data_IF_814255407246
#
_entry.id   IF_814255407246
#
_cell.length_a   1.000
_cell.length_b   1.000
_cell.length_c   1.000
_cell.angle_alpha   90.00
_cell.angle_beta   90.00
_cell.angle_gamma   90.00
#
_symmetry.space_group_name_H-M   'P 1'
#
loop_
_entity.id
_entity.type
_entity.pdbx_description
1 polymer ?
#
# COMPACT_ATOMS: atom_id res chain seq x y z
N UNK A 1 5.54 -0.24 -16.03
CA UNK A 1 6.19 -1.07 -14.38
C UNK A 1 7.78 -1.19 -14.53
N UNK A 2 8.01 -2.00 -15.76
CA UNK A 2 9.98 -2.16 -16.33
C UNK A 2 10.77 -0.81 -15.70
N UNK A 3 10.40 0.14 -16.37
CA UNK A 3 10.91 2.09 -15.75
C UNK A 3 11.47 2.27 -14.20
N UNK A 4 9.92 2.01 -13.55
CA UNK A 4 9.36 1.84 -12.34
C UNK A 4 10.46 0.80 -11.05
N UNK A 5 10.81 -0.34 -11.57
CA UNK A 5 11.55 -1.43 -10.97
C UNK A 5 13.01 -0.96 -11.08
N UNK A 6 13.34 -0.51 -12.16
CA UNK A 6 14.67 -0.61 -12.27
C UNK A 6 15.35 0.91 -11.52
N UNK A 7 14.09 2.10 -10.66
CA UNK A 7 14.92 2.91 -10.56
C UNK A 7 15.19 3.09 -9.30
N UNK A 8 16.69 2.80 -8.72
CA UNK A 8 17.23 2.46 -7.78
C UNK A 8 16.42 3.64 -6.51
N UNK A 9 15.82 4.68 -6.54
CA UNK A 9 15.28 5.53 -5.01
C UNK A 9 13.84 4.63 -5.19
N UNK A 10 13.34 4.24 -6.18
CA UNK A 10 11.86 3.66 -6.04
C UNK A 10 12.14 2.44 -5.38
N UNK A 11 13.47 1.45 -5.76
CA UNK A 11 13.39 0.50 -5.43
C UNK A 11 14.76 0.41 -3.95
N UNK A 12 14.79 1.33 -3.63
CA UNK A 12 16.02 1.66 -2.22
C UNK A 12 15.22 0.67 -1.08
N UNK A 13 14.25 0.74 -0.73
CA UNK A 13 13.58 -0.35 0.35
C UNK A 13 13.29 -1.67 -0.10
N UNK A 14 13.91 -2.47 -1.56
CA UNK A 14 13.13 -3.73 -1.60
C UNK A 14 14.72 -4.34 -1.79
N UNK A 15 14.78 -6.09 -2.20
CA UNK A 15 16.00 -6.61 -2.25
C UNK A 15 17.24 -6.40 -3.38
N UNK A 16 16.27 -5.98 -3.82
CA UNK A 16 16.86 -6.04 -5.34
C UNK A 16 16.21 -4.45 -6.44
N UNK A 17 16.99 -4.14 -7.53
CA UNK A 17 16.09 -3.60 -9.18
C UNK A 17 15.71 -4.77 -9.74
N UNK A 18 14.12 -5.00 -10.41
CA UNK A 18 14.12 -5.61 -11.04
C UNK A 18 14.15 -5.07 -12.55
N UNK A 19 14.87 -6.42 -13.37
CA UNK A 19 14.76 -6.53 -14.80
C UNK A 19 13.54 -6.08 -15.66
N UNK A 20 13.35 -5.80 -16.77
CA UNK A 20 12.25 -5.71 -17.55
C UNK A 20 11.64 -7.49 -17.65
N UNK A 21 12.41 -8.61 -17.60
CA UNK A 21 11.33 -9.56 -17.57
C UNK A 21 10.91 -10.39 -15.99
N UNK A 22 11.79 -10.09 -15.17
CA UNK A 22 11.31 -10.23 -13.57
C UNK A 22 9.90 -8.55 -13.47
N UNK A 23 10.19 -7.86 -14.07
CA UNK A 23 8.81 -6.47 -14.08
C UNK A 23 7.82 -7.23 -14.50
N UNK A 24 7.53 -7.92 -15.93
CA UNK A 24 6.75 -8.44 -16.75
C UNK A 24 6.07 -9.53 -15.93
N UNK A 25 7.18 -10.68 -15.37
CA UNK A 25 6.49 -11.58 -14.58
C UNK A 25 5.66 -10.88 -13.04
N UNK A 26 5.94 -10.09 -12.73
CA UNK A 26 5.44 -9.68 -11.79
C UNK A 26 3.99 -8.89 -12.23
N UNK A 27 3.92 -8.45 -12.90
CA UNK A 27 2.19 -7.72 -13.50
C UNK A 27 2.01 -8.92 -13.99
N UNK A 28 1.99 -9.82 -14.20
CA UNK A 28 1.38 -10.77 -14.70
C UNK A 28 0.62 -11.87 -13.89
N UNK A 29 1.90 -12.06 -12.72
CA UNK A 29 1.23 -12.25 -11.55
C UNK A 29 0.02 -11.27 -10.72
N UNK A 30 0.24 -10.02 -10.94
CA UNK A 30 -0.61 -9.40 -10.73
C UNK A 30 -1.95 -9.76 -11.21
N UNK A 31 -2.24 -9.68 -12.35
CA UNK A 31 -3.10 -9.47 -13.08
C UNK A 31 -3.64 -10.98 -13.05
N UNK A 32 -2.95 -12.11 -12.97
CA UNK A 32 -3.57 -13.54 -12.80
C UNK A 32 -4.17 -13.36 -11.26
N UNK A 33 -3.73 -12.81 -10.01
CA UNK A 33 -3.92 -12.54 -8.60
C UNK A 33 -5.84 -11.53 -8.91
N UNK A 34 -5.59 -10.66 -9.72
CA UNK A 34 -6.88 -9.75 -9.77
C UNK A 34 -8.07 -10.71 -10.28
N UNK A 35 -7.83 -11.61 -11.68
CA UNK A 35 -8.60 -12.34 -12.43
C UNK A 35 -9.32 -13.48 -11.38
N UNK A 36 -7.96 -14.29 -10.42
CA UNK A 36 -8.60 -15.08 -9.52
C UNK A 36 -9.42 -14.62 -8.32
N UNK A 37 -9.11 -13.27 -7.64
CA UNK A 37 -9.28 -13.19 -6.75
C UNK A 37 -10.83 -12.18 -7.01
N UNK A 38 -10.70 -11.55 -8.00
CA UNK A 38 -11.65 -9.99 -8.26
C UNK A 38 -10.47 -9.10 -7.29
N UNK A 39 -9.74 -9.23 -7.04
CA UNK A 39 -8.89 -8.03 -6.64
C UNK A 39 -7.38 -7.71 -6.19
N UNK A 40 -6.70 -7.11 -6.09
CA UNK A 40 -5.06 -7.30 -5.91
C UNK A 40 -4.22 -5.88 -6.07
N UNK A 41 -3.14 -6.01 -6.53
CA UNK A 41 -2.47 -4.45 -6.74
C UNK A 41 -2.90 -4.20 -8.00
N UNK A 42 -3.68 -2.76 -8.07
CA UNK A 42 -4.34 -2.11 -9.52
C UNK A 42 -3.27 -1.32 -9.90
N UNK A 43 -3.33 -1.20 -11.19
CA UNK A 43 -2.52 0.02 -12.18
C UNK A 43 -3.11 1.36 -11.65
N UNK A 44 -1.97 2.18 -10.88
CA UNK A 44 -2.98 4.00 -11.37
C UNK A 44 -2.22 4.66 -12.24
N UNK A 45 -3.53 5.08 -12.40
CA UNK A 45 -2.96 5.89 -13.88
C UNK A 45 -3.57 7.84 -14.11
N UNK A 46 -2.50 8.49 -14.17
CA UNK A 46 -3.04 9.98 -13.84
C UNK A 46 -3.88 10.12 -14.92
N UNK A 47 -5.12 10.97 -13.79
CA UNK A 47 -6.73 11.52 -14.69
C UNK A 47 -5.92 12.63 -15.20
N UNK A 48 -4.64 12.85 -15.63
CA UNK A 48 -4.36 14.64 -15.76
C UNK A 48 -4.21 14.33 -17.68
N UNK A 49 -3.25 13.52 -17.50
CA UNK A 49 -2.38 12.99 -18.64
C UNK A 49 -2.59 11.53 -18.89
N UNK A 50 -3.16 10.27 -18.53
CA UNK A 50 -3.39 9.26 -18.34
C UNK A 50 -2.30 8.06 -18.71
N UNK A 51 -1.58 9.38 -18.21
CA UNK A 51 0.30 8.48 -17.61
C UNK A 51 -0.02 7.14 -16.72
N UNK A 52 -0.07 6.21 -16.83
CA UNK A 52 1.20 4.62 -15.85
C UNK A 52 1.69 5.44 -14.58
N UNK A 53 1.33 5.74 -13.70
CA UNK A 53 1.65 6.01 -12.72
C UNK A 53 2.64 4.89 -11.55
N UNK A 54 1.94 3.81 -11.26
CA UNK A 54 2.58 2.76 -10.65
C UNK A 54 1.14 1.49 -10.63
N UNK A 55 1.42 1.40 -8.91
CA UNK A 55 0.39 0.14 -8.19
C UNK A 55 0.38 0.89 -7.08
N UNK A 56 -1.13 0.71 -6.77
CA UNK A 56 -1.59 0.61 -5.63
C UNK A 56 -2.55 -0.40 -5.28
N UNK A 57 -3.05 -1.59 -4.24
CA UNK A 57 -3.72 -2.11 -4.09
C UNK A 57 -3.12 -3.13 -2.97
N UNK A 58 -4.20 -4.24 -2.84
CA UNK A 58 -4.86 -5.28 -1.47
C UNK A 58 -3.56 -6.95 -2.24
N UNK A 59 -3.21 -7.16 -0.78
CA UNK A 59 -2.40 -8.77 -1.43
C UNK A 59 -2.77 -9.61 -0.05
N UNK A 60 -2.84 -11.32 -0.41
CA UNK A 60 -2.61 -11.67 0.88
C UNK A 60 -0.71 -12.44 0.96
N UNK A 61 -0.29 -11.80 1.97
CA UNK A 61 1.18 -12.69 1.78
C UNK A 61 0.84 -14.54 1.89
N UNK A 62 1.49 -14.79 1.26
CA UNK A 62 1.83 -16.47 0.58
C UNK A 62 3.25 -17.21 2.09
N UNK A 63 3.46 -16.39 2.50
CA UNK A 63 4.05 -16.45 4.01
C UNK A 63 3.80 -15.69 4.95
N UNK A 64 5.02 -17.02 6.02
CA UNK A 64 3.77 -16.45 7.05
C UNK A 64 4.42 -15.59 8.17
N UNK A 65 3.81 -15.10 8.20
CA UNK A 65 3.88 -13.85 9.62
C UNK A 65 3.85 -14.04 10.47
N UNK A 66 4.57 -13.22 11.51
CA UNK A 66 4.17 -13.30 12.99
C UNK A 66 2.72 -13.17 13.43
N UNK A 67 2.04 -11.99 13.27
CA UNK A 67 0.93 -12.12 13.35
C UNK A 67 -0.27 -12.39 13.09
N UNK A 68 0.04 -13.85 12.47
CA UNK A 68 -0.99 -14.39 11.50
C UNK A 68 -1.50 -14.13 9.87
N UNK A 69 -2.52 -14.69 9.51
CA UNK A 69 -2.85 -14.28 8.08
C UNK A 69 -2.92 -13.41 8.05
N UNK A 70 -2.87 -12.81 7.22
CA UNK A 70 -3.40 -10.93 6.83
C UNK A 70 -4.26 -10.92 5.54
N UNK A 71 -4.86 -9.50 4.90
CA UNK A 71 -4.60 -8.49 3.74
C UNK A 71 -3.81 -7.78 4.55
N UNK A 72 -2.81 -7.38 3.10
CA UNK A 72 -1.85 -6.19 3.37
C UNK A 72 -2.42 -5.30 2.21
N UNK A 73 -2.37 -3.66 2.35
CA UNK A 73 -2.52 -2.85 1.53
C UNK A 73 -1.11 -2.64 1.04
N UNK A 74 -0.81 -2.12 -0.18
CA UNK A 74 1.20 -1.54 -0.41
C UNK A 74 1.11 -0.95 -1.82
N UNK A 75 1.52 0.24 -2.13
CA UNK A 75 2.28 0.99 -2.87
C UNK A 75 3.41 0.79 -3.86
N UNK A 76 3.74 1.12 -4.81
CA UNK A 76 4.52 1.49 -5.71
C UNK A 76 4.28 2.43 -6.77
N UNK A 77 4.80 3.60 -6.39
CA UNK A 77 4.29 4.93 -7.30
C UNK A 77 6.11 5.32 -8.47
N UNK A 78 6.10 5.93 -9.32
CA UNK A 78 6.64 6.34 -10.07
C UNK A 78 7.41 7.78 -9.08
N UNK A 79 8.64 8.03 -9.25
CA UNK A 79 9.30 8.79 -8.65
C UNK A 79 8.74 10.01 -8.88
N UNK A 80 8.75 11.05 -10.79
CA UNK A 80 7.90 11.87 -10.80
C UNK A 80 6.65 11.94 -9.83
N UNK A 81 5.88 10.78 -9.85
CA UNK A 81 4.51 11.34 -9.23
C UNK A 81 4.41 11.09 -7.12
N UNK A 82 6.16 11.01 -6.96
CA UNK A 82 5.78 11.36 -5.55
C UNK A 82 5.16 12.36 -4.81
N UNK A 83 4.92 12.92 -3.19
CA UNK A 83 4.40 14.43 -3.34
C UNK A 83 3.48 14.90 -3.31
N UNK A 84 2.79 14.20 -4.31
CA UNK A 84 1.59 14.65 -4.97
C UNK A 84 -0.08 14.21 -4.58
N UNK A 85 0.53 13.20 -3.09
CA UNK A 85 -0.63 12.47 -2.55
C UNK A 85 -1.06 11.65 -3.21
N UNK A 86 -0.83 10.84 -4.70
CA UNK A 86 -1.39 9.43 -4.92
C UNK A 86 -1.33 8.99 -4.48
N UNK A 87 -0.63 8.16 -3.72
CA UNK A 87 -0.24 6.72 -2.88
C UNK A 87 -1.36 6.97 -1.58
N UNK A 88 -1.28 7.98 -0.87
CA UNK A 88 -2.82 8.51 -0.34
C UNK A 88 -3.93 8.04 -0.67
N UNK A 89 -4.35 8.72 -1.75
CA UNK A 89 -5.65 8.83 -2.56
C UNK A 89 -6.07 7.85 -2.95
N UNK A 90 -4.99 7.12 -3.86
CA UNK A 90 -5.37 5.58 -4.29
C UNK A 90 -5.61 4.52 -3.18
N UNK A 91 -4.34 5.11 -1.86
CA UNK A 91 -4.89 3.68 -0.76
C UNK A 91 -6.05 4.02 -0.10
N UNK A 92 -6.56 5.06 -0.34
CA UNK A 92 -8.32 5.08 0.86
C UNK A 92 -9.25 4.74 -0.51
N UNK A 93 -9.02 4.46 -1.18
CA UNK A 93 -10.24 4.02 -2.25
C UNK A 93 -10.01 2.63 -2.12
N UNK A 94 -8.42 1.71 -1.84
CA UNK A 94 -8.26 0.38 -1.59
C UNK A 94 -8.87 -0.10 -0.28
N UNK A 95 -8.76 0.83 0.70
CA UNK A 95 -9.12 0.71 1.95
C UNK A 95 -10.56 0.93 1.75
N UNK A 96 -11.16 1.34 0.94
CA UNK A 96 -12.85 1.62 0.92
C UNK A 96 -13.33 0.48 0.14
N UNK A 97 -12.78 -0.21 -0.62
CA UNK A 97 -13.34 -1.41 -1.57
C UNK A 97 -12.70 -2.73 -0.25
N UNK A 98 -11.82 -2.43 0.43
CA UNK A 98 -11.63 -3.81 1.73
C UNK A 98 -12.93 -4.07 2.75
N UNK A 99 -13.19 -2.68 3.15
CA UNK A 99 -14.18 -2.34 4.14
C UNK A 99 -15.27 -2.42 3.79
N UNK A 100 -15.66 -2.05 2.28
CA UNK A 100 -17.32 -1.98 2.03
C UNK A 100 -17.40 -3.21 1.17
N UNK A 101 -16.41 -3.96 0.12
CA UNK A 101 -16.56 -4.55 -0.93
C UNK A 101 -16.41 -6.12 0.03
N UNK A 102 -15.45 -6.13 0.45
CA UNK A 102 -14.62 -7.37 0.85
C UNK A 102 -14.86 -7.51 2.41
N UNK A 103 -15.66 -7.00 3.08
CA UNK A 103 -16.48 -7.04 4.41
C UNK A 103 -15.08 -7.37 5.17
N UNK A 104 -13.96 -6.95 5.26
CA UNK A 104 -12.52 -7.21 6.09
C UNK A 104 -12.73 -6.43 7.55
N UNK A 105 -12.32 -6.96 8.40
CA UNK A 105 -12.42 -6.89 9.64
C UNK A 105 -11.31 -5.84 9.77
N UNK A 106 -10.18 -6.28 9.32
CA UNK A 106 -8.90 -5.62 9.90
C UNK A 106 -8.19 -5.30 8.17
N UNK A 107 -7.37 -4.43 8.30
CA UNK A 107 -6.37 -4.34 6.54
C UNK A 107 -4.62 -3.81 7.21
N UNK A 108 -4.03 -4.36 7.38
CA UNK A 108 -2.28 -4.29 7.66
C UNK A 108 -1.11 -3.53 6.45
N UNK A 109 -0.47 -2.84 6.97
CA UNK A 109 0.53 -2.89 5.91
C UNK A 109 2.01 -2.85 6.74
N UNK A 110 2.99 -3.03 5.89
CA UNK A 110 4.15 -3.11 6.22
C UNK A 110 5.63 -2.98 5.63
N UNK A 111 6.38 -2.42 6.46
CA UNK A 111 7.72 -1.76 5.13
C UNK A 111 9.17 -1.96 6.23
N UNK A 112 10.05 -1.73 5.72
CA UNK A 112 11.14 -1.76 6.65
C UNK A 112 11.20 -0.40 7.34
N UNK A 113 12.12 -0.48 8.82
CA UNK A 113 11.34 0.24 9.50
C UNK A 113 12.77 1.81 9.13
N UNK A 114 13.13 2.06 8.25
CA UNK A 114 13.82 2.92 7.41
C UNK A 114 13.01 3.50 6.28
N UNK A 115 12.46 2.90 6.15
CA UNK A 115 11.52 3.81 4.97
C UNK A 115 10.15 4.26 5.45
N UNK A 116 10.25 5.70 5.77
CA UNK A 116 9.90 6.64 6.32
C UNK A 116 8.88 7.53 5.40
N UNK A 117 8.88 7.08 4.51
CA UNK A 117 8.23 7.64 3.16
C UNK A 117 6.91 7.03 3.21
N UNK A 118 6.79 5.51 3.23
CA UNK A 118 5.70 4.57 3.59
C UNK A 118 4.73 4.35 4.79
N UNK A 119 6.07 4.74 5.78
CA UNK A 119 5.01 4.86 6.94
C UNK A 119 4.38 5.90 7.01
N UNK A 120 4.63 7.14 6.49
CA UNK A 120 3.96 8.55 6.26
C UNK A 120 2.91 8.21 5.75
N UNK A 121 2.57 7.22 4.57
CA UNK A 121 1.54 6.96 3.77
C UNK A 121 0.54 6.18 4.30
N UNK A 122 1.30 5.28 5.43
CA UNK A 122 0.35 4.50 6.34
C UNK A 122 -0.44 5.24 7.23
N UNK A 123 0.34 6.75 8.31
CA UNK A 123 0.06 7.37 8.92
C UNK A 123 -1.21 8.34 8.20
N UNK A 124 -1.08 8.84 7.10
CA UNK A 124 -1.88 9.44 6.25
C UNK A 124 -3.46 8.70 5.77
N UNK A 125 -3.14 7.45 6.03
CA UNK A 125 -4.39 6.20 5.54
C UNK A 125 -4.69 6.49 7.08
N UNK A 126 -4.38 6.94 8.15
CA UNK A 126 -4.82 6.62 9.44
C UNK A 126 -5.08 5.37 10.16
N UNK A 127 -3.79 4.65 9.23
CA UNK A 127 -3.54 3.24 10.32
C UNK A 127 -2.54 3.37 11.33
N UNK A 128 -2.94 2.54 12.12
CA UNK A 128 -1.85 2.79 13.38
C UNK A 128 -0.73 1.82 13.71
N UNK A 129 0.43 2.13 14.19
CA UNK A 129 1.31 1.45 14.41
C UNK A 129 1.02 0.40 15.52
N UNK A 130 0.98 -0.81 15.26
CA UNK A 130 1.07 -1.43 16.65
C UNK A 130 1.98 -1.99 17.56
N UNK A 131 3.23 -1.65 17.44
CA UNK A 131 4.39 -1.64 18.22
C UNK A 131 4.81 -3.31 18.17
N UNK A 132 4.80 -4.03 17.04
CA UNK A 132 4.97 -5.54 16.47
C UNK A 132 6.11 -5.63 15.31
N UNK A 133 7.13 -4.44 15.35
CA UNK A 133 7.99 -4.80 14.57
C UNK A 133 8.71 -6.36 14.47
N UNK A 134 9.13 -6.75 13.01
CA UNK A 134 9.32 -8.30 13.16
C UNK A 134 10.50 -8.06 11.94
N UNK A 135 11.04 -9.36 11.83
CA UNK A 135 12.24 -9.74 10.67
C UNK A 135 11.22 -10.22 9.70
N UNK A 136 11.69 -9.41 8.89
CA UNK A 136 11.19 -9.91 7.07
C UNK A 136 11.38 -11.22 6.50
N UNK A 137 10.68 -12.88 6.72
CA UNK A 137 11.23 -13.25 5.98
C UNK A 137 11.99 -13.86 4.69
N UNK A 138 11.53 -13.15 3.99
CA UNK A 138 11.94 -12.57 2.56
C UNK A 138 13.19 -11.95 2.72
N UNK A 139 13.39 -11.26 3.20
CA UNK A 139 15.00 -10.40 2.87
C UNK A 139 16.18 -10.93 3.92
N UNK A 140 17.09 -11.14 3.09
CA UNK A 140 18.38 -11.46 3.75
C UNK A 140 18.81 -11.29 5.69
N UNK A 141 19.46 -11.54 5.99
CA UNK A 141 19.29 -12.29 7.40
C UNK A 141 20.10 -10.77 7.92
N UNK A 142 20.95 -10.31 6.63
CA UNK A 142 22.67 -9.51 7.06
C UNK A 142 21.78 -7.68 6.53
N UNK A 143 20.70 -7.84 5.64
CA UNK A 143 20.09 -6.72 5.14
C UNK A 143 19.80 -5.38 6.37
N UNK A 144 19.92 -4.66 6.18
CA UNK A 144 19.78 -3.20 7.49
C UNK A 144 18.36 -2.93 6.72
N UNK A 145 17.66 -3.55 5.65
CA UNK A 145 16.39 -3.78 5.63
C UNK A 145 15.17 -4.36 6.13
N UNK A 146 15.76 -5.42 6.60
CA UNK A 146 14.91 -6.63 7.18
C UNK A 146 13.97 -6.59 8.46
N UNK A 147 14.17 -5.65 9.55
CA UNK A 147 13.21 -5.21 10.41
C UNK A 147 12.26 -4.55 9.66
N UNK A 148 11.04 -4.46 9.92
CA UNK A 148 9.61 -4.25 9.64
C UNK A 148 8.66 -3.59 10.56
N UNK A 149 8.46 -2.47 10.32
CA UNK A 149 7.07 -2.08 11.10
C UNK A 149 6.10 -2.44 10.27
N UNK A 150 5.10 -2.73 11.21
CA UNK A 150 3.07 -2.93 11.06
C UNK A 150 2.81 -2.08 11.86
N UNK A 151 1.95 -1.39 10.63
CA UNK A 151 0.62 -0.81 10.74
C UNK A 151 -0.70 -1.80 10.43
N UNK A 152 -1.36 -1.08 10.74
CA UNK A 152 -3.15 -1.62 11.05
C UNK A 152 -4.08 -0.42 11.07
N UNK A 153 -5.29 -0.85 10.56
CA UNK A 153 -6.59 -0.31 10.33
C UNK A 153 -7.55 -1.14 10.39
N UNK A 154 -8.27 -1.26 11.32
CA UNK A 154 -9.71 -1.69 11.17
C UNK A 154 -10.82 -1.32 10.71
N UNK A 155 -11.71 -2.17 10.44
CA UNK A 155 -13.15 -1.54 10.19
C UNK A 155 -13.90 -0.32 11.19
N UNK A 156 -13.77 -0.37 12.37
CA UNK A 156 -14.33 0.14 13.35
C UNK A 156 -13.79 1.54 13.07
N UNK A 157 -12.43 1.73 13.46
CA UNK A 157 -11.79 3.29 13.07
C UNK A 157 -11.99 3.58 11.93
N UNK A 158 -11.76 2.77 10.71
CA UNK A 158 -12.12 3.32 9.54
C UNK A 158 -13.11 3.78 9.29
N UNK A 159 -14.33 3.66 9.31
CA UNK A 159 -15.20 3.84 9.78
C UNK A 159 -15.78 5.35 10.77
N UNK A 160 -15.04 5.31 11.37
CA UNK A 160 -15.52 6.43 13.18
C UNK A 160 -14.55 8.00 11.92
N UNK A 161 -13.76 7.43 11.31
CA UNK A 161 -12.69 8.27 10.65
C UNK A 161 -13.65 9.23 9.84
N UNK A 162 -14.36 8.50 8.89
CA UNK A 162 -15.02 8.96 7.91
C UNK A 162 -16.02 9.47 8.34
N UNK A 163 -17.25 9.64 9.85
CA UNK A 163 -17.88 9.96 10.32
C UNK A 163 -17.30 11.80 10.46
N UNK A 164 -16.29 11.96 11.09
CA UNK A 164 -16.10 12.59 11.32
C UNK A 164 -15.54 13.76 10.36
N UNK A 165 -15.31 13.85 8.94
CA UNK A 165 -14.68 14.37 7.69
C UNK A 165 -16.07 14.98 7.34
N UNK A 166 -17.01 13.99 7.23
CA UNK A 166 -18.37 14.65 7.32
C UNK A 166 -18.79 15.50 7.78
N UNK A 167 -18.76 15.28 9.36
CA UNK A 167 -20.03 16.20 9.90
C UNK A 167 -19.31 17.54 10.30
N UNK A 168 -17.45 17.89 9.30
CA UNK A 168 -16.88 19.28 9.50
C UNK A 168 -17.23 19.75 8.43
N UNK A 169 -18.11 19.03 7.30
CA UNK A 169 -18.91 19.98 6.16
C UNK A 169 -19.96 20.65 6.02
N UNK A 170 -20.27 20.55 6.63
CA UNK A 170 -21.89 21.35 7.10
C UNK A 170 -21.98 22.29 7.69
N UNK A 171 -21.01 22.91 8.42
CA UNK A 171 -21.16 24.41 8.85
C UNK A 171 -20.84 25.69 8.27
N UNK A 172 -20.79 25.46 7.00
CA UNK A 172 -20.18 26.78 5.95
C UNK A 172 -21.47 27.50 5.83
N UNK A 173 -22.14 28.09 6.42
CA UNK A 173 -23.65 28.99 6.55
C UNK A 173 -23.08 29.97 5.30
N UNK A 174 -23.72 30.40 3.99
CA UNK A 174 -23.75 31.53 3.99
C UNK A 174 -24.30 32.99 4.58
N UNK A 175 -23.31 34.00 4.36
CA UNK A 175 -23.91 35.42 4.58
C UNK A 175 -23.47 36.11 3.29
#
# INVERSE_FOLDING_TARGET
MARINADPEVMKYYPKLLSRQESNAAVEKFKSLISKNGWGFWAVESTRDRSFIGLVGLHKPTYKLPFGPCVEIGWRLARSSWGQGYATEAGRECLSFAFVQLELSEVFAFTSVANMKSRAVMERLDMENIQANFDHPTVPHNSPLREHVVYKIDSQNWRSNRVLVTGQAESGEYR
#
